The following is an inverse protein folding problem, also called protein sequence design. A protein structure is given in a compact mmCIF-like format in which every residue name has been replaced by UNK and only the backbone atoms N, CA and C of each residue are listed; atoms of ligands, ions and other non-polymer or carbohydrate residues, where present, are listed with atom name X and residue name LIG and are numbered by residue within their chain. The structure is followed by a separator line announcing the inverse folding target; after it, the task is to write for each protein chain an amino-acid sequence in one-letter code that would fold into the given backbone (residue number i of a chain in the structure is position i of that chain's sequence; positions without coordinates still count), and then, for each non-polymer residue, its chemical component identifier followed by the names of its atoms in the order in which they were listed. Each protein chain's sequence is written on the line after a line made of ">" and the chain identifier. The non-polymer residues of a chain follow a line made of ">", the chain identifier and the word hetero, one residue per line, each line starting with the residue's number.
data_IF_928414785635
#
_entry.id   IF_928414785635
#
_cell.length_a   1.000
_cell.length_b   1.000
_cell.length_c   1.000
_cell.angle_alpha   90.00
_cell.angle_beta   90.00
_cell.angle_gamma   90.00
#
_symmetry.space_group_name_H-M   'P 1'
#
loop_
_entity.id
_entity.type
_entity.pdbx_description
1 polymer ?
#
# COMPACT_ATOMS: atom_id res chain seq x y z
N UNK A 1 17.72 9.12 -27.27
CA UNK A 1 16.09 9.17 -27.06
C UNK A 1 16.88 10.98 -25.96
N UNK A 2 16.60 11.96 -26.59
CA UNK A 2 16.55 13.43 -25.72
C UNK A 2 15.68 13.57 -25.26
N UNK A 3 15.50 13.64 -23.62
CA UNK A 3 14.47 13.55 -23.19
C UNK A 3 14.67 15.27 -22.70
N UNK A 4 13.78 16.21 -24.04
CA UNK A 4 13.68 17.79 -23.68
C UNK A 4 12.72 17.88 -22.27
N UNK A 5 13.53 18.43 -21.72
CA UNK A 5 12.80 19.23 -20.05
C UNK A 5 11.52 19.76 -20.86
N UNK A 6 10.40 20.19 -20.09
CA UNK A 6 9.23 20.99 -21.00
C UNK A 6 10.14 22.49 -19.94
N UNK A 7 10.64 22.06 -18.80
CA UNK A 7 10.77 23.53 -18.48
C UNK A 7 12.48 23.34 -18.06
N UNK A 8 13.47 23.66 -19.00
CA UNK A 8 14.73 23.82 -19.25
C UNK A 8 15.71 24.57 -17.59
N UNK A 9 14.97 25.63 -17.13
CA UNK A 9 15.89 26.82 -16.13
C UNK A 9 15.21 26.38 -15.04
N UNK A 10 14.02 25.79 -14.66
CA UNK A 10 13.67 25.39 -13.40
C UNK A 10 14.78 24.36 -12.43
N UNK A 11 15.09 24.55 -11.08
CA UNK A 11 16.19 24.49 -10.44
C UNK A 11 14.93 22.92 -9.70
N UNK A 12 14.61 22.02 -10.21
CA UNK A 12 13.73 21.17 -10.19
C UNK A 12 14.29 20.01 -8.60
N UNK A 13 15.63 20.23 -8.72
CA UNK A 13 16.53 19.49 -7.50
C UNK A 13 15.96 19.01 -6.33
N UNK A 14 15.09 20.17 -5.73
CA UNK A 14 14.94 19.62 -4.06
C UNK A 14 13.74 18.38 -4.03
N UNK A 15 12.70 19.32 -4.45
CA UNK A 15 11.37 18.45 -4.90
C UNK A 15 11.67 17.13 -5.80
N UNK A 16 12.39 16.81 -6.64
CA UNK A 16 12.33 15.97 -7.37
C UNK A 16 12.94 14.69 -6.59
N UNK A 17 13.80 14.57 -6.38
CA UNK A 17 14.66 13.83 -5.25
C UNK A 17 13.82 13.60 -3.85
N UNK A 18 13.13 14.54 -2.95
CA UNK A 18 12.25 13.78 -2.33
C UNK A 18 11.05 13.22 -2.53
N UNK A 19 10.27 13.51 -3.85
CA UNK A 19 8.95 12.72 -4.51
C UNK A 19 9.52 11.24 -5.21
N UNK A 20 10.50 11.68 -5.76
CA UNK A 20 10.98 9.95 -6.38
C UNK A 20 11.06 8.54 -5.25
N UNK A 21 11.43 9.33 -3.60
CA UNK A 21 11.59 8.34 -2.20
C UNK A 21 10.10 7.85 -2.60
N UNK A 22 8.96 8.72 -2.61
CA UNK A 22 7.55 8.13 -2.06
C UNK A 22 6.89 7.06 -2.80
N UNK A 23 7.22 6.71 -3.84
CA UNK A 23 6.68 6.11 -4.26
C UNK A 23 7.52 4.49 -4.31
N UNK A 24 8.83 4.63 -4.14
CA UNK A 24 9.27 3.48 -3.87
C UNK A 24 9.07 3.25 -2.52
N UNK A 25 9.06 3.81 -1.69
CA UNK A 25 8.80 3.37 0.06
C UNK A 25 7.29 2.62 -0.19
N UNK A 26 6.41 3.46 -0.71
CA UNK A 26 4.57 3.17 -0.88
C UNK A 26 5.01 1.55 -1.00
N UNK A 27 5.77 1.22 -2.46
CA UNK A 27 5.67 0.16 -3.15
C UNK A 27 6.71 -1.06 -1.88
N UNK A 28 7.35 -0.91 -1.15
CA UNK A 28 7.72 -1.83 0.11
C UNK A 28 6.67 -1.71 1.05
N UNK A 29 5.99 -0.56 1.55
CA UNK A 29 4.93 -1.10 2.16
C UNK A 29 3.55 -1.77 1.82
N UNK A 30 3.59 -1.71 0.05
CA UNK A 30 2.81 -2.59 0.08
C UNK A 30 3.08 -3.97 -0.01
N UNK A 31 4.46 -4.41 -0.23
CA UNK A 31 4.93 -5.56 -0.08
C UNK A 31 5.05 -6.03 1.36
N UNK A 32 5.07 -5.11 2.58
CA UNK A 32 5.28 -5.72 3.69
C UNK A 32 3.60 -6.08 4.30
N UNK A 33 2.57 -5.15 3.70
CA UNK A 33 1.28 -5.50 3.68
C UNK A 33 0.62 -6.99 3.36
N UNK A 34 1.58 -8.02 2.72
CA UNK A 34 1.44 -9.20 2.62
C UNK A 34 1.62 -10.21 4.00
N UNK A 35 2.54 -9.56 4.96
CA UNK A 35 2.98 -10.26 5.76
C UNK A 35 1.97 -10.49 6.44
N UNK A 36 0.84 -9.44 6.89
CA UNK A 36 -0.34 -9.30 7.71
C UNK A 36 -1.39 -10.40 7.31
N UNK A 37 -2.33 -10.52 6.49
CA UNK A 37 -2.93 -11.81 6.30
C UNK A 37 -2.03 -13.28 6.51
N UNK A 38 -0.85 -13.23 5.90
CA UNK A 38 0.01 -14.29 6.14
C UNK A 38 0.32 -14.88 7.82
N UNK A 39 0.78 -13.31 8.46
CA UNK A 39 0.85 -13.99 10.27
C UNK A 39 -0.72 -14.58 10.57
N UNK A 40 -1.93 -13.79 10.29
CA UNK A 40 -2.96 -13.76 10.78
C UNK A 40 -3.25 -15.30 9.94
N UNK A 41 -3.44 -15.87 8.91
CA UNK A 41 -3.47 -17.32 8.39
C UNK A 41 -2.86 -18.30 9.56
N UNK A 42 -2.07 -18.12 9.68
CA UNK A 42 -0.54 -18.84 10.54
C UNK A 42 -1.24 -18.89 11.99
N UNK A 43 -1.79 -18.25 12.64
CA UNK A 43 -2.24 -18.11 13.81
C UNK A 43 -3.52 -18.54 13.88
N UNK A 44 -4.11 -18.86 12.84
CA UNK A 44 -5.87 -19.21 12.57
C UNK A 44 -5.57 -20.76 12.31
N UNK A 45 -4.36 -21.28 12.35
CA UNK A 45 -4.78 -22.44 11.70
C UNK A 45 -3.66 -23.29 12.43
N UNK A 46 -2.57 -22.61 13.36
CA UNK A 46 -1.97 -23.31 14.48
C UNK A 46 -3.18 -23.23 16.24
N UNK A 47 -3.89 -22.70 16.02
CA UNK A 47 -4.80 -22.60 16.94
C UNK A 47 -4.59 -22.36 18.67
N UNK A 48 -3.55 -21.64 18.91
CA UNK A 48 -2.90 -21.21 19.86
C UNK A 48 -3.53 -20.04 20.45
N UNK A 49 -4.84 -18.90 20.04
CA UNK A 49 -5.14 -18.06 20.35
C UNK A 49 -6.69 -18.19 20.65
N UNK A 50 -7.50 -17.49 21.39
CA UNK A 50 -8.48 -17.29 21.17
C UNK A 50 -9.44 -16.62 20.33
N UNK A 51 -10.39 -17.24 20.05
CA UNK A 51 -11.00 -16.15 18.81
C UNK A 51 -11.20 -15.07 18.77
N UNK A 52 -11.69 -14.68 20.33
CA UNK A 52 -11.92 -12.94 20.29
C UNK A 52 -10.51 -12.10 20.15
N UNK A 53 -9.32 -12.83 20.62
CA UNK A 53 -7.71 -11.93 20.27
C UNK A 53 -8.09 -12.26 18.60
N UNK A 54 -8.06 -13.56 17.90
CA UNK A 54 -8.04 -13.85 16.56
C UNK A 54 -8.83 -12.72 15.50
N UNK A 55 -9.76 -12.23 16.15
CA UNK A 55 -10.89 -11.63 15.72
C UNK A 55 -10.56 -9.41 15.68
N UNK A 56 -9.94 -9.54 16.75
CA UNK A 56 -9.20 -8.30 16.93
C UNK A 56 -7.60 -8.20 16.30
N UNK A 57 -7.17 -8.93 15.98
CA UNK A 57 -6.27 -8.75 15.35
C UNK A 57 -6.45 -8.72 13.55
N UNK A 58 -7.15 -9.39 13.42
CA UNK A 58 -8.15 -9.57 11.86
C UNK A 58 -7.95 -7.84 11.36
N UNK A 59 -9.08 -7.20 12.61
CA UNK A 59 -9.46 -5.84 12.56
C UNK A 59 -8.10 -4.95 12.15
N UNK A 60 -7.87 -5.19 13.19
CA UNK A 60 -6.29 -4.82 13.33
C UNK A 60 -5.05 -4.19 11.71
N UNK A 61 -5.22 -5.58 11.27
CA UNK A 61 -4.29 -5.78 10.36
C UNK A 61 -5.47 -5.01 9.22
N UNK A 62 -6.78 -4.86 9.27
CA UNK A 62 -7.18 -4.73 8.34
C UNK A 62 -7.53 -3.37 7.94
N UNK A 63 -7.34 -2.47 9.38
CA UNK A 63 -7.52 -0.89 9.39
C UNK A 63 -6.08 -0.57 8.94
N UNK A 64 -4.85 -1.28 9.54
CA UNK A 64 -3.59 -1.12 8.63
C UNK A 64 -3.34 -0.65 7.19
N UNK A 65 -3.75 -2.18 6.25
CA UNK A 65 -3.87 -2.37 5.42
C UNK A 65 -4.56 -0.65 4.33
N UNK A 66 -6.08 -0.76 5.00
CA UNK A 66 -7.08 0.06 4.63
C UNK A 66 -6.31 1.65 4.50
N UNK A 67 -5.23 2.02 5.48
CA UNK A 67 -4.38 3.06 5.30
C UNK A 67 -3.50 3.11 4.70
N UNK A 68 -3.24 1.99 4.26
CA UNK A 68 -2.05 1.55 2.92
C UNK A 68 -2.73 2.31 1.95
N UNK A 69 -3.99 1.40 1.47
CA UNK A 69 -4.56 1.76 0.12
C UNK A 69 -5.06 3.37 0.56
N UNK A 70 -5.75 4.13 1.18
CA UNK A 70 -5.82 5.26 0.91
C UNK A 70 -4.86 6.46 1.33
N UNK A 71 -3.57 5.70 1.70
CA UNK A 71 -2.27 6.45 1.40
C UNK A 71 -1.63 6.77 0.04
N UNK A 72 -2.08 5.59 -0.78
CA UNK A 72 -1.36 4.78 -2.57
C UNK A 72 -3.01 5.67 -3.05
N UNK A 73 -4.07 5.97 -2.86
CA UNK A 73 -4.80 6.58 -3.65
C UNK A 73 -4.67 8.17 -3.23
N UNK A 74 -4.49 8.72 -2.29
CA UNK A 74 -3.31 9.93 -2.09
C UNK A 74 -2.63 10.10 -3.18
N UNK A 75 -1.51 9.23 -3.04
CA UNK A 75 -0.18 9.76 -3.54
C UNK A 75 -0.80 9.51 -5.42
N UNK A 76 -1.48 8.46 -5.89
CA UNK A 76 -1.38 8.77 -6.90
C UNK A 76 -1.68 10.16 -7.55
N UNK A 77 -3.46 10.35 -6.54
CA UNK A 77 -3.80 11.52 -7.16
C UNK A 77 -3.09 12.66 -7.24
N UNK A 78 -1.67 12.84 -5.80
CA UNK A 78 -1.17 14.04 -5.91
C UNK A 78 -0.11 13.61 -7.10
N UNK A 79 0.44 12.93 -7.64
CA UNK A 79 1.66 12.43 -8.28
C UNK A 79 0.73 12.95 -9.86
N UNK A 80 -0.52 12.61 -10.19
CA UNK A 80 -1.32 12.54 -11.35
C UNK A 80 -1.60 13.98 -11.51
N UNK A 81 -1.30 14.74 -10.44
CA UNK A 81 -1.50 16.70 -10.60
C UNK A 81 -0.52 17.17 -10.50
N UNK A 82 0.68 17.05 -9.72
CA UNK A 82 2.01 18.00 -9.57
C UNK A 82 3.07 16.95 -10.65
N UNK A 83 3.12 15.79 -11.18
CA UNK A 83 3.89 15.27 -11.93
C UNK A 83 3.17 14.18 -12.81
N UNK A 84 2.27 15.10 -13.55
CA UNK A 84 1.65 14.49 -15.05
C UNK A 84 2.49 14.02 -15.83
N UNK A 85 3.59 14.82 -16.65
CA UNK A 85 4.71 14.20 -16.94
C UNK A 85 5.43 12.88 -16.96
N UNK A 86 5.36 12.29 -15.22
CA UNK A 86 6.42 11.48 -15.07
C UNK A 86 5.53 10.12 -14.52
N UNK A 87 5.45 8.77 -15.29
CA UNK A 87 4.82 7.60 -15.29
C UNK A 87 5.52 7.17 -14.07
N UNK A 88 5.19 7.34 -12.56
CA UNK A 88 5.65 6.22 -11.32
C UNK A 88 5.12 5.11 -11.10
N UNK A 89 3.91 4.72 -11.73
CA UNK A 89 3.56 3.74 -11.90
C UNK A 89 2.94 3.28 -10.40
N UNK A 90 2.33 4.50 -10.04
CA UNK A 90 1.61 4.43 -8.41
C UNK A 90 0.75 3.73 -8.43
N UNK A 91 -0.75 3.63 -9.63
CA UNK A 91 -1.72 3.21 -9.39
C UNK A 91 -1.84 1.47 -9.34
N UNK A 92 -0.98 1.00 -10.31
CA UNK A 92 -0.80 -0.44 -9.89
C UNK A 92 -0.02 -1.28 -8.60
N UNK A 93 0.40 -0.17 -7.74
CA UNK A 93 0.78 -0.45 -6.76
C UNK A 93 0.09 -0.35 -5.49
N UNK A 94 -0.54 0.69 -5.91
CA UNK A 94 -2.51 0.87 -5.09
C UNK A 94 -3.15 -0.22 -5.50
N UNK A 95 -3.20 -0.67 -6.52
CA UNK A 95 -4.49 -2.08 -7.18
C UNK A 95 -3.80 -3.10 -6.63
N UNK A 96 -2.32 -3.24 -6.43
CA UNK A 96 -1.97 -4.66 -5.86
C UNK A 96 -2.28 -4.30 -4.18
N UNK A 97 -2.21 -3.45 -3.29
CA UNK A 97 -2.70 -3.08 -1.86
C UNK A 97 -4.18 -3.59 -1.82
N UNK A 98 -4.71 -3.95 -2.54
CA UNK A 98 -6.24 -4.33 -2.03
C UNK A 98 -6.03 -5.76 -2.10
N UNK A 99 -5.47 -6.76 -2.72
CA UNK A 99 -5.53 -8.14 -2.54
C UNK A 99 -5.05 -8.35 -0.78
N UNK A 100 -4.00 -7.60 0.23
CA UNK A 100 -4.32 -8.37 0.99
C UNK A 100 -5.46 -7.70 2.06
N UNK A 101 -6.13 -7.18 1.36
CA UNK A 101 -6.98 -6.60 2.51
C UNK A 101 -8.33 -7.31 1.70
N UNK A 102 -8.50 -8.11 0.66
CA UNK A 102 -9.42 -8.92 0.35
C UNK A 102 -9.11 -9.91 1.04
N UNK A 103 -7.77 -10.56 1.06
CA UNK A 103 -7.66 -11.56 1.93
C UNK A 103 -7.95 -11.68 3.43
N UNK A 104 -7.64 -10.50 3.94
CA UNK A 104 -8.23 -10.26 5.42
C UNK A 104 -9.57 -10.59 5.60
N UNK A 105 -10.57 -10.06 4.57
CA UNK A 105 -12.28 -10.01 5.02
C UNK A 105 -12.46 -11.29 4.58
N UNK A 106 -11.54 -12.61 3.65
CA UNK A 106 -12.15 -13.80 3.53
C UNK A 106 -11.68 -14.32 4.79
N UNK A 107 -10.52 -13.88 5.36
CA UNK A 107 -10.19 -14.71 6.89
C UNK A 107 -10.97 -13.95 7.78
N UNK A 108 -11.52 -12.97 7.86
CA UNK A 108 -12.76 -12.83 8.99
C UNK A 108 -13.95 -13.36 8.91
N UNK A 109 -14.58 -13.39 7.51
CA UNK A 109 -15.38 -14.14 7.60
C UNK A 109 -15.40 -15.72 7.30
N UNK A 110 -14.36 -16.20 7.61
CA UNK A 110 -14.22 -18.06 7.66
C UNK A 110 -13.78 -18.34 9.03
N UNK A 111 -13.34 -17.37 10.25
CA UNK A 111 -12.87 -17.65 11.21
C UNK A 111 -13.04 -17.09 12.54
N UNK A 112 -13.87 -15.73 11.74
CA UNK A 112 -14.59 -14.94 12.92
C UNK A 112 -15.94 -14.58 12.87
N UNK A 113 -16.55 -15.26 12.07
CA UNK A 113 -17.88 -15.41 11.92
C UNK A 113 -18.22 -16.83 12.12
#
# INVERSE_FOLDING_TARGET
>A
MHYTKPFPDQIDRIFRDHFRKWPRRFKWTVFLCFFFPAASYAANTHGTFDPSFLTIIVILFFGINALVVVWGLRLNSFAQRCYWHRNYHIGGATTLALIPLGILVLQYTKYCL
#
